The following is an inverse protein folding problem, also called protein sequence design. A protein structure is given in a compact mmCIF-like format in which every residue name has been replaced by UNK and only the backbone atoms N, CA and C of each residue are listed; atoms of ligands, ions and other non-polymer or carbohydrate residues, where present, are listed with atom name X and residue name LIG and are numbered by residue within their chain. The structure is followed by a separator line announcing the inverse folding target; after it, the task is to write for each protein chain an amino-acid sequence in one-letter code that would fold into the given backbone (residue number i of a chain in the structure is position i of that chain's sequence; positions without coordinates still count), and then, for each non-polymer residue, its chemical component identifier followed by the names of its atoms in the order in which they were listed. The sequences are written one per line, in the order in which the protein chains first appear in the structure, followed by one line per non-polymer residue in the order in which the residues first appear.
data_IF_177677765019
#
_entry.id   IF_177677765019
#
_cell.length_a   1.000
_cell.length_b   1.000
_cell.length_c   1.000
_cell.angle_alpha   90.00
_cell.angle_beta   90.00
_cell.angle_gamma   90.00
#
_symmetry.space_group_name_H-M   'P 1'
#
loop_
_entity.id
_entity.type
_entity.pdbx_description
1 polymer ?
#
# COMPACT_ATOMS: atom_id res chain seq x y z
N UNK A 1 -7.71 -1.33 49.08
CA UNK A 1 -7.41 -0.52 47.96
C UNK A 1 -8.45 -1.06 46.89
N UNK A 2 -9.45 -0.40 46.49
CA UNK A 2 -9.68 -1.18 44.97
C UNK A 2 -9.27 -0.94 43.78
N UNK A 3 -9.20 -1.82 43.20
CA UNK A 3 -8.65 -2.07 41.63
C UNK A 3 -10.05 -0.96 41.02
N UNK A 4 -9.10 -0.74 39.92
CA UNK A 4 -9.98 -0.07 38.97
C UNK A 4 -10.88 -0.60 37.72
N UNK A 5 -12.17 -1.13 38.04
CA UNK A 5 -12.57 -1.49 36.92
C UNK A 5 -12.55 -0.71 35.48
N UNK A 6 -12.08 -2.17 34.47
CA UNK A 6 -11.61 -2.43 33.32
C UNK A 6 -13.09 -1.58 32.84
N UNK A 7 -13.48 -0.57 31.87
CA UNK A 7 -14.96 -0.24 31.38
C UNK A 7 -14.90 -1.68 30.67
N UNK A 8 -16.56 -2.29 30.77
CA UNK A 8 -16.62 -3.53 29.66
C UNK A 8 -16.96 -3.05 28.49
N UNK A 9 -16.47 -4.13 27.60
CA UNK A 9 -16.18 -4.01 26.57
C UNK A 9 -17.89 -4.35 25.67
N UNK A 10 -18.52 -3.00 25.34
CA UNK A 10 -20.04 -3.13 25.28
C UNK A 10 -19.75 -4.09 23.71
N UNK A 11 -20.19 -5.30 23.75
CA UNK A 11 -20.26 -5.54 22.66
C UNK A 11 -20.39 -5.92 20.82
N UNK A 12 -20.49 -4.70 21.24
CA UNK A 12 -20.30 -4.72 19.08
C UNK A 12 -19.36 -4.52 18.74
N UNK A 13 -19.25 -6.07 17.26
CA UNK A 13 -18.13 -6.42 16.87
C UNK A 13 -17.98 -5.56 15.61
N UNK A 14 -16.83 -5.07 15.73
CA UNK A 14 -16.31 -3.72 15.00
C UNK A 14 -16.83 -4.58 13.51
N UNK A 15 -17.08 -3.83 12.68
CA UNK A 15 -16.83 -4.09 11.08
C UNK A 15 -15.76 -3.83 10.54
N UNK A 16 -15.58 -4.74 9.45
CA UNK A 16 -14.09 -4.09 8.78
C UNK A 16 -14.16 -3.05 8.30
N UNK A 17 -13.21 -1.81 8.30
CA UNK A 17 -13.11 -1.04 7.11
C UNK A 17 -12.70 -1.31 5.64
N UNK A 18 -13.27 -0.37 5.02
CA UNK A 18 -12.98 -0.61 3.44
C UNK A 18 -12.50 0.39 2.65
N UNK A 19 -11.21 0.61 2.41
CA UNK A 19 -10.80 1.91 2.03
C UNK A 19 -11.05 2.01 0.54
N UNK A 20 -12.01 2.87 0.17
CA UNK A 20 -12.73 3.22 -1.23
C UNK A 20 -13.63 4.52 -1.36
N UNK A 21 -13.01 4.72 -2.44
CA UNK A 21 -14.20 5.94 -2.95
C UNK A 21 -13.96 5.50 -4.51
N UNK A 22 -15.21 6.40 -5.70
CA UNK A 22 -15.27 5.94 -6.82
C UNK A 22 -13.53 6.81 -7.77
N UNK A 23 -13.17 7.84 -7.02
CA UNK A 23 -11.87 8.44 -7.17
C UNK A 23 -10.89 8.07 -7.10
N UNK A 24 -10.24 7.36 -5.91
CA UNK A 24 -9.81 6.29 -5.71
C UNK A 24 -9.69 5.25 -6.43
N UNK A 25 -10.68 4.62 -6.88
CA UNK A 25 -10.57 3.47 -8.03
C UNK A 25 -10.46 3.89 -9.44
N UNK A 26 -10.75 4.72 -9.69
CA UNK A 26 -10.22 5.81 -11.11
C UNK A 26 -8.95 5.86 -11.06
N UNK A 27 -8.32 6.56 -9.97
CA UNK A 27 -6.75 6.81 -9.78
C UNK A 27 -6.00 5.49 -10.37
N UNK A 28 -6.59 3.84 -9.45
CA UNK A 28 -5.77 2.98 -9.51
C UNK A 28 -5.94 2.27 -10.43
N UNK A 29 -7.11 2.35 -11.97
CA UNK A 29 -6.94 1.78 -12.67
C UNK A 29 -6.18 2.93 -13.92
N UNK A 30 -5.99 3.87 -13.46
CA UNK A 30 -4.90 4.36 -14.62
C UNK A 30 -3.45 3.87 -15.10
N UNK A 31 -3.05 2.89 -14.22
CA UNK A 31 -1.34 2.34 -14.36
C UNK A 31 -2.11 1.47 -15.90
N UNK A 32 -1.63 1.37 -16.45
CA UNK A 32 -1.62 1.13 -18.27
C UNK A 32 -1.13 -0.42 -17.59
N UNK A 33 -0.03 -1.02 -16.94
CA UNK A 33 -0.02 -2.87 -16.65
C UNK A 33 -0.80 -2.82 -15.90
N UNK A 34 -1.77 -2.38 -15.33
CA UNK A 34 -3.01 -3.50 -14.57
C UNK A 34 -4.28 -2.72 -14.87
N UNK A 35 -5.32 -2.58 -16.40
CA UNK A 35 -6.08 -2.21 -16.48
C UNK A 35 -7.04 -2.85 -16.08
N UNK A 36 -8.08 -1.57 -15.07
CA UNK A 36 -9.77 -1.98 -14.66
C UNK A 36 -9.63 -2.84 -13.54
N UNK A 37 -8.65 -3.14 -12.78
CA UNK A 37 -8.40 -4.12 -11.81
C UNK A 37 -9.14 -3.59 -10.85
N UNK A 38 -8.90 -2.14 -10.27
CA UNK A 38 -9.56 -1.95 -9.43
C UNK A 38 -11.10 -1.69 -9.21
N UNK A 39 -11.27 -1.26 -10.16
CA UNK A 39 -13.10 -1.37 -10.87
C UNK A 39 -13.77 -2.94 -10.65
N UNK A 40 -12.58 -4.03 -11.25
CA UNK A 40 -13.17 -5.45 -10.88
C UNK A 40 -13.48 -5.81 -9.69
N UNK A 41 -12.38 -5.42 -8.80
CA UNK A 41 -12.16 -5.94 -7.73
C UNK A 41 -13.80 -5.47 -6.84
N UNK A 42 -13.43 -4.16 -7.11
CA UNK A 42 -14.86 -3.45 -6.28
C UNK A 42 -15.90 -3.71 -6.77
N UNK A 43 -16.27 -4.11 -8.04
CA UNK A 43 -17.53 -4.14 -8.67
C UNK A 43 -17.79 -5.54 -8.38
N UNK A 44 -16.81 -6.62 -8.05
CA UNK A 44 -17.38 -7.68 -7.59
C UNK A 44 -17.48 -7.96 -6.23
N UNK A 45 -17.05 -7.01 -5.38
CA UNK A 45 -17.60 -6.89 -3.88
C UNK A 45 -18.79 -6.25 -3.52
N UNK A 46 -19.22 -5.26 -4.47
CA UNK A 46 -20.34 -4.71 -4.75
C UNK A 46 -21.39 -5.58 -5.19
N UNK A 47 -21.21 -6.56 -6.07
CA UNK A 47 -22.19 -7.69 -6.68
C UNK A 47 -22.50 -8.53 -5.53
N UNK A 48 -21.81 -8.72 -4.68
CA UNK A 48 -22.20 -9.86 -3.35
C UNK A 48 -22.37 -9.22 -2.00
N UNK A 49 -23.06 -7.85 -2.53
CA UNK A 49 -23.05 -7.25 -1.38
C UNK A 49 -22.52 -7.03 -0.07
N UNK A 50 -20.71 -7.41 -0.44
CA UNK A 50 -19.99 -7.59 0.76
C UNK A 50 -19.89 -6.05 1.64
N UNK A 51 -19.91 -4.87 0.73
CA UNK A 51 -19.49 -3.60 1.40
C UNK A 51 -20.49 -3.10 2.12
N UNK A 52 -21.62 -3.81 1.94
CA UNK A 52 -23.18 -3.81 3.52
C UNK A 52 -22.78 -4.03 4.63
N UNK A 53 -21.37 -4.59 4.40
CA UNK A 53 -20.92 -5.39 5.76
C UNK A 53 -19.89 -4.87 6.52
N UNK A 54 -19.46 -3.78 5.57
CA UNK A 54 -17.99 -2.56 5.88
C UNK A 54 -18.24 -1.51 6.01
N UNK A 55 -17.52 -1.07 7.23
CA UNK A 55 -17.38 0.45 7.08
C UNK A 55 -16.46 0.78 5.90
N UNK A 56 -17.50 1.77 4.84
CA UNK A 56 -16.82 2.45 3.68
C UNK A 56 -16.00 3.27 4.17
N UNK A 57 -14.90 3.87 4.06
CA UNK A 57 -14.00 5.11 4.22
C UNK A 57 -13.16 5.71 3.38
N UNK A 58 -13.18 7.07 3.01
CA UNK A 58 -12.29 7.55 1.80
C UNK A 58 -11.64 7.34 2.10
N UNK A 59 -10.18 7.21 1.31
CA UNK A 59 -8.86 7.62 1.48
C UNK A 59 -8.17 8.67 1.39
N UNK A 60 -7.30 9.24 2.14
CA UNK A 60 -6.74 10.34 2.14
C UNK A 60 -5.37 10.93 1.10
N UNK A 61 -5.19 11.67 0.08
CA UNK A 61 -3.74 11.61 -0.54
C UNK A 61 -2.67 11.57 0.05
N UNK A 62 -1.33 10.57 0.64
CA UNK A 62 -0.41 10.78 0.93
C UNK A 62 0.13 12.47 0.79
N UNK A 63 0.94 13.02 1.75
CA UNK A 63 1.15 14.23 1.41
C UNK A 63 2.66 13.91 1.15
N UNK A 64 3.49 14.76 0.62
CA UNK A 64 5.06 14.40 0.22
C UNK A 64 6.10 14.15 1.89
N UNK A 65 5.56 14.95 2.77
CA UNK A 65 5.86 14.59 4.29
C UNK A 65 5.74 13.06 4.47
N UNK A 66 4.33 12.47 4.31
CA UNK A 66 4.28 11.43 4.92
C UNK A 66 4.94 10.28 4.30
N UNK A 67 4.94 10.38 2.74
CA UNK A 67 6.01 9.47 1.76
C UNK A 67 7.42 9.53 2.20
N UNK A 68 8.19 10.67 2.59
CA UNK A 68 9.52 10.92 2.66
C UNK A 68 9.56 10.05 3.96
N UNK A 69 8.79 9.67 4.83
CA UNK A 69 9.34 8.64 6.05
C UNK A 69 9.91 7.53 5.88
N UNK A 70 9.83 7.32 4.52
CA UNK A 70 10.34 5.85 3.97
C UNK A 70 11.39 6.58 2.75
N UNK A 71 10.71 6.97 1.75
CA UNK A 71 11.79 7.36 0.77
C UNK A 71 12.54 8.80 0.82
N UNK A 72 13.44 8.31 0.22
CA UNK A 72 14.22 9.66 0.05
C UNK A 72 13.55 10.99 -0.79
N UNK A 73 13.94 12.31 -0.09
CA UNK A 73 14.01 13.25 -0.96
C UNK A 73 13.88 13.48 -2.40
N UNK A 74 14.86 13.29 -2.82
CA UNK A 74 15.60 13.67 -3.86
C UNK A 74 14.59 12.23 -5.09
N UNK A 75 14.47 10.95 -4.62
CA UNK A 75 13.33 10.15 -5.26
C UNK A 75 12.37 10.92 -5.47
N UNK A 76 11.12 11.11 -4.75
CA UNK A 76 10.59 11.63 -4.49
C UNK A 76 10.17 12.87 -5.45
N UNK A 77 11.08 13.97 -5.37
CA UNK A 77 10.97 14.91 -6.30
C UNK A 77 11.48 14.35 -7.64
N UNK A 78 12.25 13.69 -8.00
CA UNK A 78 12.34 13.03 -9.14
C UNK A 78 10.77 12.22 -9.51
N UNK A 79 10.21 11.60 -8.99
CA UNK A 79 9.09 11.14 -9.16
C UNK A 79 7.94 11.83 -9.45
N UNK A 80 7.48 12.89 -8.86
CA UNK A 80 6.51 13.91 -9.13
C UNK A 80 7.15 15.40 -10.40
N UNK A 81 8.78 15.41 -10.75
CA UNK A 81 9.12 15.77 -11.86
C UNK A 81 8.61 14.88 -13.18
N UNK A 82 8.82 13.36 -12.96
CA UNK A 82 8.52 12.59 -14.53
C UNK A 82 7.01 12.90 -14.09
N UNK A 83 6.36 12.61 -13.38
CA UNK A 83 4.47 12.50 -13.50
C UNK A 83 4.11 13.74 -14.06
N UNK A 84 5.04 14.95 -13.84
CA UNK A 84 4.25 16.70 -14.46
C UNK A 84 4.69 16.76 -15.93
N UNK A 85 6.22 16.42 -16.23
CA UNK A 85 6.65 16.50 -17.59
C UNK A 85 6.96 15.42 -17.98
N UNK A 86 6.48 14.02 -18.31
CA UNK A 86 7.19 12.96 -18.74
C UNK A 86 8.40 12.72 -18.13
N UNK A 87 8.91 11.44 -19.21
CA UNK A 87 10.71 11.00 -19.02
C UNK A 87 11.54 11.90 -20.05
N UNK A 88 11.83 12.80 -20.41
CA UNK A 88 12.47 13.31 -21.09
C UNK A 88 14.38 12.67 -21.82
N UNK A 89 14.27 11.31 -21.46
CA UNK A 89 15.08 10.37 -21.12
C UNK A 89 16.00 10.68 -20.13
N UNK A 90 15.60 11.15 -19.21
CA UNK A 90 16.62 11.59 -17.61
C UNK A 90 17.31 10.69 -17.06
N UNK A 91 18.55 10.73 -17.39
CA UNK A 91 19.62 9.27 -16.98
C UNK A 91 19.22 8.81 -15.16
N UNK A 92 18.83 10.30 -14.48
CA UNK A 92 18.54 9.39 -13.12
C UNK A 92 16.86 8.54 -12.95
N UNK A 93 16.20 9.11 -14.70
CA UNK A 93 15.37 7.92 -14.21
C UNK A 93 15.40 6.27 -14.41
N UNK A 94 16.32 5.98 -15.09
CA UNK A 94 17.56 4.17 -14.50
C UNK A 94 17.85 4.18 -13.54
N UNK A 95 18.66 5.33 -12.57
CA UNK A 95 19.21 5.14 -11.15
C UNK A 95 17.94 5.07 -10.39
N UNK A 96 16.75 5.80 -10.50
CA UNK A 96 15.25 5.21 -9.54
C UNK A 96 14.32 4.41 -10.28
N UNK A 97 14.72 3.38 -10.99
CA UNK A 97 13.96 2.17 -11.01
C UNK A 97 13.33 2.44 -12.22
N UNK A 98 13.12 3.63 -12.90
CA UNK A 98 12.02 3.85 -13.69
C UNK A 98 12.38 3.72 -15.19
N UNK A 99 11.66 2.78 -15.73
CA UNK A 99 11.71 2.53 -17.33
C UNK A 99 10.94 1.28 -17.77
N UNK A 100 11.67 0.04 -18.13
CA UNK A 100 10.82 -1.41 -18.54
C UNK A 100 9.87 -1.79 -17.80
N UNK A 101 9.94 -2.23 -16.04
CA UNK A 101 9.05 -2.49 -15.78
C UNK A 101 7.88 -1.34 -14.58
N UNK A 102 8.66 -0.32 -14.25
CA UNK A 102 8.07 0.59 -14.10
C UNK A 102 7.95 1.58 -15.15
N UNK A 103 6.97 1.97 -15.89
CA UNK A 103 7.12 3.10 -17.51
C UNK A 103 7.29 4.72 -16.54
N UNK A 104 8.02 5.51 -16.89
CA UNK A 104 7.84 7.01 -16.51
C UNK A 104 6.93 7.56 -17.06
N UNK A 105 5.55 7.80 -17.07
CA UNK A 105 4.37 8.50 -17.56
C UNK A 105 3.73 9.58 -16.57
N UNK A 106 3.15 10.39 -17.21
CA UNK A 106 2.16 11.24 -16.63
C UNK A 106 1.50 10.65 -15.76
N UNK A 107 1.55 11.20 -14.19
CA UNK A 107 0.39 10.74 -13.07
C UNK A 107 0.87 9.86 -12.45
N UNK A 108 2.52 9.60 -12.60
CA UNK A 108 2.72 8.26 -11.82
C UNK A 108 2.79 8.63 -10.10
N UNK A 109 2.96 9.94 -9.85
CA UNK A 109 3.27 10.62 -8.54
C UNK A 109 2.05 10.71 -8.01
N UNK A 110 0.73 11.08 -8.74
CA UNK A 110 -0.48 11.05 -8.14
C UNK A 110 -1.04 9.59 -7.76
N UNK A 111 -0.70 8.89 -8.77
CA UNK A 111 -0.98 6.98 -8.64
C UNK A 111 -0.08 6.65 -7.38
N UNK A 112 1.10 7.22 -7.28
CA UNK A 112 1.53 6.54 -5.80
C UNK A 112 1.26 7.47 -4.18
N UNK A 113 0.78 8.60 -4.84
CA UNK A 113 0.30 9.08 -3.74
C UNK A 113 -1.24 8.53 -2.89
N UNK A 114 -2.07 8.06 -3.77
CA UNK A 114 -2.72 7.81 -3.38
C UNK A 114 -2.92 6.29 -2.78
N UNK A 115 -2.52 5.83 -3.68
CA UNK A 115 -2.19 4.40 -2.54
C UNK A 115 -1.39 4.47 -1.62
N UNK A 116 -0.41 4.96 -1.45
CA UNK A 116 0.28 5.29 -0.01
C UNK A 116 -0.76 6.02 1.30
N UNK A 117 -1.55 6.90 0.15
CA UNK A 117 -2.48 7.40 1.55
C UNK A 117 -3.72 6.83 1.56
N UNK A 118 -4.25 5.93 1.14
CA UNK A 118 -4.79 4.49 1.09
C UNK A 118 -4.81 3.75 2.08
N UNK A 119 -3.42 3.14 2.06
CA UNK A 119 -2.74 2.66 2.95
C UNK A 119 -2.55 3.00 4.54
N UNK A 120 -1.92 4.36 4.44
CA UNK A 120 -1.93 5.13 5.78
C UNK A 120 -3.45 5.14 6.31
N UNK A 121 -4.27 5.57 5.39
CA UNK A 121 -5.72 5.96 6.17
C UNK A 121 -6.40 4.75 6.93
N UNK A 122 -6.02 3.17 6.07
CA UNK A 122 -6.37 2.05 6.42
C UNK A 122 -5.60 2.03 7.86
N UNK A 123 -4.05 2.21 7.86
CA UNK A 123 -3.38 2.22 9.46
C UNK A 123 -4.23 3.06 10.24
N UNK A 124 -4.43 3.85 9.66
CA UNK A 124 -5.46 5.10 11.04
C UNK A 124 -6.41 5.13 11.75
N UNK A 125 -7.56 4.23 10.58
CA UNK A 125 -8.24 3.56 11.22
C UNK A 125 -8.26 2.78 12.11
N UNK A 126 -6.70 1.46 12.07
CA UNK A 126 -6.87 0.87 13.11
C UNK A 126 -6.23 1.61 14.88
N UNK A 127 -5.17 2.26 14.15
CA UNK A 127 -4.85 2.94 15.45
C UNK A 127 -5.86 3.52 15.92
N UNK A 128 -6.58 4.25 15.24
CA UNK A 128 -8.26 4.96 16.13
C UNK A 128 -9.17 4.02 16.74
N UNK A 129 -8.74 2.88 16.89
CA UNK A 129 -9.67 1.99 17.27
C UNK A 129 -11.01 2.02 16.58
N UNK A 130 -11.51 2.35 15.11
CA UNK A 130 -12.12 2.28 14.49
C UNK A 130 -12.72 0.95 13.64
N UNK A 131 -11.96 0.23 13.74
CA UNK A 131 -12.01 -1.46 13.59
C UNK A 131 -10.47 -1.87 13.80
N UNK A 132 -10.77 -3.38 13.77
CA UNK A 132 -9.74 -4.76 13.55
C UNK A 132 -9.14 -4.69 12.89
N UNK A 133 -9.76 -4.82 11.62
CA UNK A 133 -9.48 -4.99 10.38
C UNK A 133 -9.56 -4.26 9.02
N UNK A 134 -8.87 -3.20 8.50
CA UNK A 134 -8.48 -1.93 8.02
C UNK A 134 -8.15 -3.07 6.46
N UNK A 135 -8.93 -2.81 5.26
CA UNK A 135 -8.61 -3.35 3.87
C UNK A 135 -8.73 -2.37 2.69
N UNK A 136 -7.12 -2.18 2.30
CA UNK A 136 -6.89 -1.80 0.93
C UNK A 136 -6.67 -2.68 -0.24
N UNK A 137 -7.56 -3.26 -1.18
CA UNK A 137 -7.14 -4.04 -2.17
C UNK A 137 -6.48 -3.80 -3.11
N UNK A 138 -6.02 -2.22 -3.15
CA UNK A 138 -5.27 -1.28 -4.32
C UNK A 138 -3.73 -1.50 -3.57
N UNK A 139 -3.10 -1.45 -2.38
CA UNK A 139 -1.92 -1.42 -1.78
C UNK A 139 -1.23 -2.93 -2.46
N UNK A 140 -0.31 -2.88 -1.30
CA UNK A 140 0.25 -3.82 -0.94
C UNK A 140 1.86 -4.11 -2.40
N UNK A 141 2.08 -2.83 -2.77
CA UNK A 141 3.30 -2.66 -4.24
C UNK A 141 4.31 -3.23 -3.13
N UNK A 142 5.53 -3.81 -3.08
CA UNK A 142 6.51 -4.11 -1.91
C UNK A 142 7.61 -4.34 -2.10
N UNK A 143 7.36 -4.32 -3.97
CA UNK A 143 9.27 -3.90 -4.27
C UNK A 143 9.60 -2.80 -4.36
N UNK A 144 9.53 -1.64 -3.83
CA UNK A 144 10.13 -0.32 -3.97
C UNK A 144 10.91 -0.26 -3.24
N UNK A 145 11.47 0.50 -3.21
CA UNK A 145 12.87 0.25 -2.52
C UNK A 145 12.64 2.03 -1.67
N UNK A 146 13.77 2.44 -0.84
CA UNK A 146 14.01 4.12 -0.11
C UNK A 146 14.13 5.13 -1.52
N UNK A 147 14.71 4.63 -2.87
CA UNK A 147 15.24 5.57 -3.51
C UNK A 147 14.94 4.53 -5.08
N UNK A 148 14.10 3.99 -5.66
CA UNK A 148 14.47 2.98 -6.24
C UNK A 148 12.91 2.49 -6.78
N UNK A 149 12.26 2.89 -7.67
CA UNK A 149 10.88 1.81 -8.31
C UNK A 149 11.25 0.53 -8.51
N UNK A 150 10.52 -0.48 -8.38
CA UNK A 150 10.77 -1.42 -8.65
C UNK A 150 10.02 -2.83 -9.13
N UNK A 151 9.40 -3.51 -9.97
CA UNK A 151 8.17 -4.33 -9.77
C UNK A 151 6.79 -4.10 -9.93
N UNK A 152 6.83 -2.69 -10.75
CA UNK A 152 5.72 -2.29 -11.23
C UNK A 152 5.71 -1.16 -9.33
N UNK A 153 6.27 -1.21 -8.79
CA UNK A 153 5.95 -0.70 -7.48
C UNK A 153 6.95 0.70 -7.72
N UNK A 154 6.11 1.95 -7.43
CA UNK A 154 6.73 3.44 -7.24
C UNK A 154 6.65 3.56 -5.91
N UNK A 155 5.92 3.43 -4.76
CA UNK A 155 6.13 3.35 -4.07
C UNK A 155 5.81 2.26 -2.99
N UNK A 156 6.65 1.98 -1.81
CA UNK A 156 5.98 1.26 -0.52
C UNK A 156 5.08 1.41 0.34
N UNK A 157 3.81 1.12 -0.07
CA UNK A 157 2.93 1.78 0.65
C UNK A 157 2.69 0.64 2.03
N UNK A 158 2.75 -0.42 1.84
CA UNK A 158 3.08 -1.37 3.49
C UNK A 158 4.37 -1.03 4.17
N UNK A 159 5.28 -0.48 3.93
CA UNK A 159 6.19 0.20 4.38
C UNK A 159 5.50 1.20 5.42
N UNK A 160 4.80 2.08 4.49
CA UNK A 160 4.56 3.50 5.22
C UNK A 160 3.17 3.27 6.08
N UNK A 161 2.68 1.62 5.73
CA UNK A 161 1.93 1.54 6.51
C UNK A 161 1.85 0.74 7.90
N UNK A 162 2.96 0.20 7.94
CA UNK A 162 3.79 -0.30 8.90
C UNK A 162 4.44 1.11 10.13
N UNK A 163 4.91 1.93 9.15
CA UNK A 163 5.75 3.34 10.16
C UNK A 163 4.53 4.02 10.51
N UNK A 164 3.10 3.45 9.78
CA UNK A 164 2.35 4.90 11.00
C UNK A 164 1.50 3.76 11.56
N UNK A 165 1.34 2.69 11.55
CA UNK A 165 0.90 1.35 12.97
C UNK A 165 2.01 1.83 14.15
N UNK A 166 3.09 1.70 13.63
CA UNK A 166 4.19 1.52 14.71
C UNK A 166 3.94 3.03 15.07
N UNK A 167 3.53 4.29 15.27
CA UNK A 167 3.35 5.49 16.24
C UNK A 167 2.07 4.68 17.67
N UNK A 168 1.82 3.70 17.69
CA UNK A 168 0.71 2.85 18.61
C UNK A 168 1.46 1.86 18.99
N UNK A 169 1.30 0.45 17.84
CA UNK A 169 1.49 -0.71 18.20
C UNK A 169 3.45 -0.85 18.74
N UNK A 170 3.83 -2.02 19.48
CA UNK A 170 5.34 -1.91 19.98
C UNK A 170 5.82 -3.02 18.71
N UNK A 171 5.11 -3.84 18.32
CA UNK A 171 5.36 -4.65 17.26
C UNK A 171 4.39 -5.01 16.40
N UNK A 172 5.01 -5.04 14.85
CA UNK A 172 4.26 -5.18 13.85
C UNK A 172 4.82 -6.11 13.11
N UNK A 173 4.20 -7.44 12.66
CA UNK A 173 4.24 -8.68 11.68
C UNK A 173 4.12 -8.22 10.55
N UNK A 174 4.96 -8.29 9.46
CA UNK A 174 4.07 -8.20 7.86
C UNK A 174 4.33 -9.60 7.58
N UNK A 175 2.55 -10.29 7.12
CA UNK A 175 2.85 -10.99 6.38
C UNK A 175 2.98 -11.27 4.84
N UNK A 176 3.58 -11.88 4.31
CA UNK A 176 3.77 -11.52 2.68
C UNK A 176 3.04 -13.06 2.03
N UNK A 177 2.33 -13.17 0.90
CA UNK A 177 1.65 -14.38 0.41
C UNK A 177 1.53 -14.15 -1.11
N UNK A 178 2.10 -12.87 -1.89
CA UNK A 178 2.90 -12.25 -3.34
C UNK A 178 3.25 -14.16 -3.83
N UNK A 179 3.11 -14.12 -5.13
CA UNK A 179 3.91 -14.99 -5.56
C UNK A 179 6.11 -14.72 -5.43
N UNK A 180 5.65 -13.29 -5.64
CA UNK A 180 7.01 -12.71 -5.70
C UNK A 180 7.75 -12.58 -4.01
N UNK A 181 9.07 -12.41 -4.12
CA UNK A 181 9.32 -12.30 -2.90
C UNK A 181 9.30 -10.31 -2.42
N UNK A 182 8.75 -10.40 -1.86
CA UNK A 182 9.19 -8.79 -0.87
C UNK A 182 9.97 -8.51 -0.75
N UNK A 183 10.93 -8.19 -1.41
CA UNK A 183 12.14 -7.28 -1.06
C UNK A 183 12.49 -6.21 -0.32
N UNK A 184 11.39 -4.90 -0.88
CA UNK A 184 11.62 -3.98 -0.86
C UNK A 184 11.34 -3.64 0.73
N UNK A 185 10.34 -4.80 1.50
CA UNK A 185 10.04 -4.32 2.85
C UNK A 185 11.01 -5.06 3.50
N UNK A 186 12.09 -5.81 3.46
CA UNK A 186 13.46 -6.52 3.81
C UNK A 186 13.79 -5.36 4.29
N UNK A 187 13.84 -3.95 4.06
CA UNK A 187 14.91 -3.07 4.54
C UNK A 187 14.62 -2.30 5.77
N UNK A 188 13.46 -2.93 6.30
CA UNK A 188 12.75 -2.15 7.75
C UNK A 188 13.83 -3.34 8.56
N UNK A 189 14.70 -3.00 9.68
CA UNK A 189 15.83 -3.69 10.64
C UNK A 189 14.57 -4.28 11.61
N UNK A 190 13.40 -3.79 12.11
CA UNK A 190 12.13 -4.33 12.83
C UNK A 190 11.14 -4.96 12.64
N UNK A 191 10.97 -5.17 11.54
CA UNK A 191 10.48 -6.14 11.12
C UNK A 191 10.64 -7.54 10.99
N UNK A 192 10.15 -8.30 11.84
CA UNK A 192 9.84 -10.18 11.37
C UNK A 192 8.93 -10.04 10.51
N UNK A 193 9.56 -10.43 9.57
CA UNK A 193 8.75 -10.52 8.34
C UNK A 193 8.74 -12.23 8.09
N UNK A 194 7.72 -13.08 8.42
CA UNK A 194 7.46 -14.31 8.67
C UNK A 194 7.38 -14.73 7.44
N UNK A 195 7.94 -16.22 7.11
CA UNK A 195 8.26 -16.44 5.54
C UNK A 195 7.31 -17.90 5.52
N UNK A 196 6.26 -17.68 4.44
CA UNK A 196 6.04 -19.04 3.72
C UNK A 196 6.52 -19.18 2.31
N UNK A 197 7.87 -19.46 2.40
CA UNK A 197 7.79 -19.47 0.92
C UNK A 197 7.87 -21.12 0.33
N UNK A 198 6.34 -20.88 -0.36
CA UNK A 198 5.96 -21.84 -1.12
C UNK A 198 6.83 -21.64 -2.45
N UNK A 199 8.09 -22.60 -2.44
CA UNK A 199 8.92 -22.86 -4.39
C UNK A 199 7.65 -23.92 -4.59
N UNK A 200 7.13 -23.87 -5.65
CA UNK A 200 6.55 -24.38 -6.47
C UNK A 200 8.05 -25.06 -7.51
N UNK A 201 8.10 -26.16 -7.20
CA UNK A 201 8.53 -27.39 -7.35
C UNK A 201 8.08 -27.13 -9.02
N UNK A 202 8.82 -26.56 -10.10
CA UNK A 202 8.45 -26.68 -11.43
C UNK A 202 9.05 -28.03 -11.53
N UNK A 203 8.41 -28.89 -11.90
CA UNK A 203 8.48 -30.73 -12.10
C UNK A 203 9.55 -30.14 -13.94
N UNK A 204 10.82 -31.32 -13.64
CA UNK A 204 11.25 -31.28 -14.90
C UNK A 204 10.90 -32.39 -14.96
N UNK A 205 10.04 -32.55 -16.19
CA UNK A 205 9.48 -33.39 -16.83
C UNK A 205 8.18 -33.29 -17.61
N UNK A 206 8.31 -32.98 -18.78
CA UNK A 206 7.58 -33.27 -20.15
C UNK A 206 8.58 -32.54 -21.41
#
# INVERSE_FOLDING_TARGET
MEEPEEPADSGQSLVPVYIYSPEYVSMCDSLAKIPKRASMVHSLIEAYALHKQMRIVKPKVASMEEMATFHTDAYLQHLQKVSQEGDDDHPDSIEYGLGYDCPATEGIFDYAAAIGGATITAAQCLIDGMCKVAINWSGGWHHAKKDEASGFCYLNDAVLGILRLRRKFERILYVDLDLHHGDGTNLLPQIQACRSSCRSLSSPFA
#
